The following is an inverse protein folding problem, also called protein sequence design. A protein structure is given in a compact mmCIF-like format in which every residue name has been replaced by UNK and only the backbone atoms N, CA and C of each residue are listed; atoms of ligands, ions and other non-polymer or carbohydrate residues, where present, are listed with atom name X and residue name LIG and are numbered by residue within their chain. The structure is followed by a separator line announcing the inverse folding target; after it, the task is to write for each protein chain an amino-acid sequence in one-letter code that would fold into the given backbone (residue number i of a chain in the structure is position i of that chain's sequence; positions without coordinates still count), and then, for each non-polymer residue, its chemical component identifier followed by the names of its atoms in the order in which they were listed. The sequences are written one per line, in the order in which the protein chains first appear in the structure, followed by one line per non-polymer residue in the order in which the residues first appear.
data_IF_503777645014
#
_entry.id   IF_503777645014
#
_cell.length_a   1.000
_cell.length_b   1.000
_cell.length_c   1.000
_cell.angle_alpha   90.00
_cell.angle_beta   90.00
_cell.angle_gamma   90.00
#
_symmetry.space_group_name_H-M   'P 1'
#
loop_
_entity.id
_entity.type
_entity.pdbx_description
1 polymer ?
#
# COMPACT_ATOMS: atom_id res chain seq x y z
N UNK A 1 -7.78 -27.34 9.71
CA UNK A 1 -7.13 -26.82 8.60
C UNK A 1 -7.40 -25.12 8.49
N UNK A 2 -6.50 -24.29 8.48
CA UNK A 2 -6.91 -22.88 8.31
C UNK A 2 -7.48 -22.39 6.82
N UNK A 3 -8.44 -21.82 6.53
CA UNK A 3 -8.97 -20.72 5.35
C UNK A 3 -8.41 -19.92 5.24
N UNK A 4 -7.54 -19.51 4.44
CA UNK A 4 -7.01 -18.31 3.89
C UNK A 4 -7.75 -18.00 2.67
N UNK A 5 -8.41 -16.54 2.21
CA UNK A 5 -8.56 -15.71 1.16
C UNK A 5 -8.31 -14.73 0.89
N UNK A 6 -7.19 -14.80 -0.59
CA UNK A 6 -6.46 -13.71 -1.21
C UNK A 6 -7.59 -13.13 -2.37
N UNK A 7 -7.68 -11.68 -2.30
CA UNK A 7 -8.31 -10.61 -2.64
C UNK A 7 -7.41 -10.05 -2.97
N UNK A 8 -7.33 -10.15 -4.61
CA UNK A 8 -6.89 -9.65 -5.99
C UNK A 8 -5.29 -10.74 -6.58
N UNK A 9 -5.16 -10.71 -7.95
CA UNK A 9 -4.59 -11.25 -9.21
C UNK A 9 -3.47 -10.62 -9.79
N UNK A 10 -3.04 -9.68 -8.70
CA UNK A 10 -1.77 -9.14 -9.42
C UNK A 10 -0.19 -9.55 -8.47
N UNK A 11 0.87 -9.16 -8.78
CA UNK A 11 2.55 -9.67 -8.32
C UNK A 11 2.34 -10.43 -7.14
N UNK A 12 1.77 -9.42 -6.01
CA UNK A 12 1.79 -10.05 -4.49
C UNK A 12 0.52 -10.84 -4.23
N UNK A 13 -0.45 -10.89 -5.14
CA UNK A 13 -1.95 -11.69 -5.20
C UNK A 13 -0.84 -13.31 -5.58
N UNK A 14 -0.14 -13.69 -6.81
CA UNK A 14 0.07 -14.66 -7.45
C UNK A 14 1.47 -15.41 -6.09
N UNK A 15 2.18 -14.00 -5.76
CA UNK A 15 3.09 -14.57 -4.36
C UNK A 15 2.53 -15.46 -3.50
N UNK A 16 1.42 -14.85 -2.52
CA UNK A 16 0.42 -15.31 -1.99
C UNK A 16 -0.19 -16.33 -2.21
N UNK A 17 -0.55 -16.52 -3.10
CA UNK A 17 -1.29 -17.76 -3.44
C UNK A 17 -0.83 -19.32 -3.82
N UNK A 18 0.71 -18.72 -4.78
CA UNK A 18 1.43 -20.21 -4.73
C UNK A 18 2.09 -20.52 -3.30
N UNK A 19 2.60 -19.43 -2.42
CA UNK A 19 3.18 -19.54 -1.16
C UNK A 19 2.86 -20.57 0.13
N UNK A 20 1.06 -19.65 0.15
CA UNK A 20 0.54 -19.83 0.95
C UNK A 20 -0.13 -21.65 0.89
N UNK A 21 -0.86 -21.84 -0.61
CA UNK A 21 -1.46 -23.23 -0.92
C UNK A 21 -0.48 -24.16 -0.76
N UNK A 22 1.17 -24.07 -0.88
CA UNK A 22 2.05 -25.21 -0.79
C UNK A 22 1.99 -25.44 0.57
N UNK A 23 1.73 -24.73 1.73
CA UNK A 23 1.85 -25.33 3.20
C UNK A 23 1.11 -25.78 3.53
N UNK A 24 1.45 -26.89 4.65
CA UNK A 24 0.61 -27.93 4.83
C UNK A 24 -0.48 -27.08 5.79
N UNK A 25 -1.68 -27.82 5.97
CA UNK A 25 -2.99 -27.13 6.34
C UNK A 25 -3.15 -25.61 6.62
N UNK A 26 -3.24 -25.36 5.57
CA UNK A 26 -3.90 -24.36 5.25
C UNK A 26 -4.45 -24.60 3.39
N UNK A 27 -5.95 -24.08 3.46
CA UNK A 27 -6.59 -23.79 2.24
C UNK A 27 -6.54 -22.77 1.73
N UNK A 28 -6.40 -22.35 0.51
CA UNK A 28 -6.11 -20.98 0.08
C UNK A 28 -7.39 -20.93 -1.03
N UNK A 29 -8.18 -19.74 -1.33
CA UNK A 29 -8.99 -18.78 -2.18
C UNK A 29 -8.47 -18.06 -2.53
N UNK A 30 -8.91 -17.52 -3.84
CA UNK A 30 -8.55 -16.54 -4.49
C UNK A 30 -9.54 -15.96 -5.88
N UNK A 31 -9.96 -14.39 -4.81
CA UNK A 31 -11.06 -13.57 -4.95
C UNK A 31 -10.27 -12.96 -6.34
N UNK A 32 -10.75 -12.87 -7.39
CA UNK A 32 -10.16 -11.83 -8.87
C UNK A 32 -11.82 -11.07 -9.34
N UNK A 33 -11.19 -9.96 -9.76
CA UNK A 33 -12.28 -9.08 -10.05
C UNK A 33 -12.94 -9.09 -11.44
N UNK A 34 -12.94 -10.67 -12.08
CA UNK A 34 -13.82 -10.70 -13.11
C UNK A 34 -13.54 -12.30 -13.92
N UNK A 35 -14.61 -12.71 -14.29
CA UNK A 35 -14.18 -14.27 -15.08
C UNK A 35 -12.70 -14.35 -16.16
N UNK A 36 -12.77 -13.75 -16.80
CA UNK A 36 -11.78 -13.76 -17.92
C UNK A 36 -10.37 -13.40 -17.07
N UNK A 37 -10.09 -13.18 -15.97
CA UNK A 37 -9.18 -13.51 -14.85
C UNK A 37 -9.25 -14.87 -14.36
N UNK A 38 -10.27 -15.22 -13.64
CA UNK A 38 -10.47 -16.21 -13.02
C UNK A 38 -10.10 -17.51 -14.38
N UNK A 39 -10.32 -17.65 -15.53
CA UNK A 39 -10.31 -18.50 -16.82
C UNK A 39 -8.86 -18.27 -16.94
N UNK A 40 -7.98 -17.44 -17.25
CA UNK A 40 -6.43 -17.52 -17.18
C UNK A 40 -6.01 -17.82 -16.20
N UNK A 41 -6.56 -17.81 -14.78
CA UNK A 41 -5.65 -18.20 -13.32
C UNK A 41 -5.88 -19.63 -13.52
N UNK A 42 -7.15 -20.39 -14.07
CA UNK A 42 -7.46 -21.77 -14.24
C UNK A 42 -6.74 -22.01 -15.16
N UNK A 43 -6.74 -21.45 -16.38
CA UNK A 43 -5.56 -22.31 -17.25
C UNK A 43 -4.17 -22.63 -17.34
N UNK A 44 -3.82 -21.75 -16.13
CA UNK A 44 -2.17 -21.59 -15.51
C UNK A 44 -1.92 -22.68 -14.85
N UNK A 45 -3.12 -22.24 -13.83
CA UNK A 45 -2.63 -23.81 -12.51
C UNK A 45 -2.95 -24.76 -12.95
N UNK A 46 -3.98 -25.55 -14.18
CA UNK A 46 -3.77 -26.32 -14.90
C UNK A 46 -2.41 -26.92 -15.46
N UNK A 47 -2.05 -25.99 -16.06
CA UNK A 47 -0.56 -26.37 -16.60
C UNK A 47 0.36 -26.94 -16.19
N UNK A 48 0.32 -26.55 -14.41
CA UNK A 48 1.49 -27.29 -13.82
C UNK A 48 0.72 -27.56 -12.25
N UNK A 49 -0.10 -27.64 -12.18
CA UNK A 49 -0.78 -28.13 -10.98
C UNK A 49 -0.87 -27.34 -10.11
N UNK A 50 -0.29 -25.79 -10.33
CA UNK A 50 -0.41 -24.79 -9.07
C UNK A 50 0.44 -23.41 -9.49
N UNK A 51 0.12 -22.24 -8.67
CA UNK A 51 1.18 -21.39 -8.83
C UNK A 51 2.83 -21.30 -8.47
N UNK A 52 3.41 -21.51 -9.52
CA UNK A 52 5.15 -21.15 -8.91
C UNK A 52 5.52 -20.15 -8.45
N UNK A 53 6.25 -20.29 -7.26
CA UNK A 53 6.89 -19.03 -6.66
C UNK A 53 8.49 -19.55 -6.84
N UNK A 54 8.65 -18.28 -7.73
CA UNK A 54 10.50 -18.43 -7.32
C UNK A 54 11.43 -17.51 -6.55
N UNK A 55 11.23 -17.69 -5.54
CA UNK A 55 12.54 -17.08 -4.47
C UNK A 55 13.66 -17.32 -4.81
N UNK A 56 14.87 -16.48 -3.94
CA UNK A 56 15.91 -16.44 -4.19
C UNK A 56 16.44 -17.66 -3.68
N UNK A 57 16.28 -18.38 -2.38
CA UNK A 57 16.39 -19.52 -1.83
C UNK A 57 15.92 -21.00 -1.78
N UNK A 58 14.59 -21.10 -2.61
CA UNK A 58 13.80 -22.14 -3.22
C UNK A 58 12.55 -21.60 -3.83
N UNK A 59 12.56 -22.90 -4.54
CA UNK A 59 10.85 -22.80 -5.58
C UNK A 59 9.69 -23.45 -4.92
N UNK A 60 8.73 -22.59 -4.53
CA UNK A 60 7.63 -23.38 -4.14
C UNK A 60 6.58 -23.39 -5.64
N UNK A 61 5.87 -24.59 -5.37
CA UNK A 61 4.29 -24.92 -6.50
C UNK A 61 3.22 -24.85 -5.45
N UNK A 62 2.10 -24.21 -5.45
CA UNK A 62 1.11 -24.14 -4.46
C UNK A 62 0.22 -23.78 -5.63
N UNK A 63 -0.76 -24.69 -4.95
CA UNK A 63 -2.44 -25.20 -5.81
C UNK A 63 -3.49 -24.31 -5.41
N UNK A 64 -4.10 -23.22 -5.09
CA UNK A 64 -5.19 -23.17 -4.24
C UNK A 64 -6.66 -23.61 -4.86
N UNK A 65 -7.21 -23.59 -3.71
CA UNK A 65 -8.24 -25.09 -3.81
C UNK A 65 -9.53 -23.84 -4.62
N UNK A 66 -9.70 -22.48 -4.43
CA UNK A 66 -10.05 -22.04 -5.36
C UNK A 66 -10.16 -21.09 -6.24
N UNK A 67 -10.29 -20.90 -7.44
CA UNK A 67 -10.00 -19.35 -7.96
C UNK A 67 -11.32 -18.88 -8.49
N UNK A 68 -11.61 -18.08 -8.32
CA UNK A 68 -13.35 -17.52 -8.14
C UNK A 68 -13.60 -16.24 -8.12
N UNK A 69 -14.43 -15.24 -8.89
CA UNK A 69 -14.50 -14.16 -9.17
C UNK A 69 -16.17 -13.78 -7.99
N UNK A 70 -16.57 -15.19 -7.48
CA UNK A 70 -17.95 -14.70 -6.56
C UNK A 70 -17.22 -14.68 -5.37
N UNK A 71 -17.60 -13.58 -4.26
CA UNK A 71 -17.54 -12.89 -3.34
C UNK A 71 -17.64 -14.13 -1.80
N UNK A 72 -19.38 -14.29 -2.39
CA UNK A 72 -19.61 -15.53 -1.40
C UNK A 72 -19.10 -16.73 -1.64
N UNK A 73 -18.51 -17.16 -2.47
CA UNK A 73 -18.18 -18.41 -2.73
C UNK A 73 -16.15 -18.26 -2.38
N UNK A 74 -15.79 -17.36 -2.62
CA UNK A 74 -14.36 -16.95 -1.65
C UNK A 74 -14.30 -17.12 -0.65
N UNK A 75 -14.93 -16.00 0.43
CA UNK A 75 -14.90 -15.62 1.50
C UNK A 75 -15.35 -16.26 2.85
N UNK A 76 -16.52 -17.19 2.64
CA UNK A 76 -17.62 -17.93 3.86
C UNK A 76 -16.40 -19.46 3.91
N UNK A 77 -16.73 -19.47 4.92
CA UNK A 77 -15.85 -19.80 6.15
C UNK A 77 -14.67 -20.05 6.29
N UNK A 78 -13.90 -18.39 5.80
CA UNK A 78 -12.59 -18.34 5.57
C UNK A 78 -11.96 -17.68 7.00
N UNK A 79 -11.35 -17.83 7.66
CA UNK A 79 -10.65 -17.14 8.87
C UNK A 79 -10.09 -16.08 8.71
N UNK A 80 -9.24 -16.20 7.40
CA UNK A 80 -7.89 -14.67 7.44
C UNK A 80 -8.14 -14.31 5.76
N UNK A 81 -8.49 -13.31 5.52
CA UNK A 81 -9.20 -12.57 3.90
C UNK A 81 -7.71 -11.80 4.34
N UNK A 82 -6.93 -11.69 3.39
CA UNK A 82 -5.62 -10.60 2.84
C UNK A 82 -6.31 -9.80 1.28
N UNK A 83 -5.92 -8.66 2.15
CA UNK A 83 -6.27 -8.01 0.52
C UNK A 83 -4.97 -7.61 0.05
N UNK A 84 -4.51 -8.09 -1.16
CA UNK A 84 -3.65 -7.74 -1.83
C UNK A 84 -3.21 -7.27 -3.07
N UNK A 85 -3.81 -5.85 -2.85
CA UNK A 85 -4.75 -4.97 -3.88
C UNK A 85 -4.23 -3.39 -3.71
N UNK A 86 -3.92 -2.81 -4.60
CA UNK A 86 -3.69 -1.26 -4.97
C UNK A 86 -5.20 -0.48 -3.85
N UNK A 87 -4.58 0.15 -3.07
CA UNK A 87 -5.07 1.00 -1.92
C UNK A 87 -6.66 1.68 -2.44
N UNK A 88 -7.03 1.87 -3.64
CA UNK A 88 -8.35 2.76 -4.65
C UNK A 88 -9.27 1.58 -4.59
N UNK A 89 -8.69 0.55 -4.37
CA UNK A 89 -9.59 -0.85 -4.78
C UNK A 89 -10.05 -1.54 -3.28
N UNK A 90 -9.08 -1.12 -2.08
CA UNK A 90 -9.81 -1.65 -0.63
C UNK A 90 -11.44 -1.55 -0.72
N UNK A 91 -11.85 -0.46 -0.64
CA UNK A 91 -13.24 -0.10 -0.14
C UNK A 91 -14.27 -0.66 -0.91
N UNK A 92 -14.14 -0.81 -2.47
CA UNK A 92 -14.91 -1.83 -3.27
C UNK A 92 -14.64 -2.91 -2.57
N UNK A 93 -13.65 -3.63 -2.17
CA UNK A 93 -13.36 -4.75 -2.63
C UNK A 93 -13.81 -5.08 -0.82
N UNK A 94 -13.94 -4.18 -0.12
CA UNK A 94 -14.67 -4.78 1.65
C UNK A 94 -15.79 -4.87 0.99
N UNK A 95 -16.63 -3.74 0.78
CA UNK A 95 -18.34 -3.69 0.62
C UNK A 95 -18.48 -5.24 -0.28
N UNK A 96 -17.86 -5.36 -1.15
CA UNK A 96 -18.34 -7.03 -1.68
C UNK A 96 -18.13 -7.69 -0.77
N UNK A 97 -17.12 -8.47 -0.17
CA UNK A 97 -17.01 -9.30 0.69
C UNK A 97 -17.64 -8.94 2.11
N UNK A 98 -17.85 -8.03 2.58
CA UNK A 98 -18.90 -7.70 3.75
C UNK A 98 -19.73 -8.66 4.10
N UNK A 99 -20.90 -8.97 3.33
CA UNK A 99 -21.92 -9.79 3.82
C UNK A 99 -21.59 -11.38 3.61
N UNK A 100 -20.60 -11.84 3.46
CA UNK A 100 -20.10 -12.78 3.24
C UNK A 100 -18.95 -13.28 4.23
N UNK A 101 -18.44 -12.48 5.67
CA UNK A 101 -17.49 -12.61 6.09
C UNK A 101 -18.08 -12.84 6.97
N UNK A 102 -17.83 -14.37 7.82
CA UNK A 102 -17.71 -15.07 9.11
C UNK A 102 -17.67 -13.86 10.53
N UNK A 103 -18.19 -14.34 11.37
CA UNK A 103 -18.34 -13.89 12.48
C UNK A 103 -16.63 -14.75 13.32
N UNK A 104 -15.68 -13.37 13.93
CA UNK A 104 -14.19 -13.59 14.47
C UNK A 104 -13.50 -14.01 12.83
N UNK A 105 -13.78 -13.75 11.54
CA UNK A 105 -12.65 -13.39 10.83
C UNK A 105 -11.41 -12.15 10.87
N UNK A 106 -10.65 -12.66 10.30
CA UNK A 106 -9.21 -11.47 10.79
C UNK A 106 -9.69 -11.13 8.84
N UNK A 107 -9.65 -9.74 8.69
CA UNK A 107 -9.82 -8.74 7.84
C UNK A 107 -8.73 -7.94 7.53
N UNK A 108 -7.77 -8.34 6.75
CA UNK A 108 -6.63 -7.19 6.20
C UNK A 108 -6.05 -7.02 5.42
N UNK A 109 -4.95 -5.81 5.11
CA UNK A 109 -4.35 -5.79 4.00
C UNK A 109 -2.97 -5.62 3.65
N UNK A 110 -2.62 -5.91 2.64
CA UNK A 110 -0.81 -5.90 2.47
C UNK A 110 -0.08 -5.04 1.11
N UNK A 111 -0.09 -4.30 1.38
CA UNK A 111 0.04 -3.12 2.79
C UNK A 111 -1.04 -2.52 2.81
N UNK A 112 -1.52 -1.80 4.09
CA UNK A 112 -2.82 -1.08 4.59
C UNK A 112 -2.67 0.07 4.54
N UNK A 113 -2.40 0.89 3.63
CA UNK A 113 -2.32 2.02 3.13
C UNK A 113 -3.49 2.72 2.87
N UNK A 114 -3.71 4.08 2.73
CA UNK A 114 -4.67 4.66 2.08
C UNK A 114 -6.17 4.79 3.16
N UNK A 115 -5.92 5.21 4.38
CA UNK A 115 -7.12 4.78 4.97
C UNK A 115 -7.67 3.50 5.10
N UNK A 116 -7.27 2.58 5.03
CA UNK A 116 -7.62 1.39 5.20
C UNK A 116 -8.72 0.66 6.06
N UNK A 117 -7.64 1.18 7.44
CA UNK A 117 -9.09 1.00 8.59
C UNK A 117 -10.00 1.40 8.59
N UNK A 118 -10.09 2.77 7.90
CA UNK A 118 -11.81 3.95 8.09
C UNK A 118 -12.22 2.99 6.96
N UNK A 119 -12.19 2.53 5.50
CA UNK A 119 -12.56 1.71 4.87
C UNK A 119 -13.06 0.32 5.26
N UNK A 120 -12.42 -0.66 5.84
CA UNK A 120 -13.16 -1.33 6.64
C UNK A 120 -13.86 -1.05 7.70
N UNK A 121 -13.80 -0.76 8.59
CA UNK A 121 -15.05 0.37 8.95
C UNK A 121 -15.92 0.48 9.10
N UNK A 122 -16.08 1.50 7.55
CA UNK A 122 -17.59 1.59 7.06
C UNK A 122 -18.16 0.61 6.38
N UNK A 123 -17.08 -0.36 5.57
CA UNK A 123 -17.74 -1.52 5.13
C UNK A 123 -18.53 -2.55 6.56
N UNK A 124 -18.12 -2.88 7.61
CA UNK A 124 -18.81 -3.48 8.89
C UNK A 124 -19.03 -3.08 9.34
N UNK A 125 -19.90 -1.59 9.04
CA UNK A 125 -20.78 -0.65 10.09
C UNK A 125 -21.84 -1.79 9.68
N UNK A 126 -23.09 -1.56 10.80
CA UNK A 126 -24.32 -1.95 11.36
C UNK A 126 -23.87 -3.90 11.56
N UNK A 127 -22.36 -4.58 11.35
CA UNK A 127 -22.68 -5.82 11.77
C UNK A 127 -22.45 -5.98 13.57
N UNK A 128 -23.65 -7.23 13.75
CA UNK A 128 -23.46 -7.40 15.41
C UNK A 128 -22.13 -7.83 15.81
N UNK A 129 -21.84 -8.49 14.74
CA UNK A 129 -20.08 -8.94 15.59
C UNK A 129 -19.32 -8.26 14.30
N UNK A 130 -18.41 -7.67 14.43
CA UNK A 130 -17.45 -7.15 13.25
C UNK A 130 -16.39 -8.02 13.35
N UNK A 131 -14.81 -8.10 12.08
CA UNK A 131 -14.04 -8.88 11.88
C UNK A 131 -13.30 -8.06 12.78
N UNK A 132 -12.17 -8.63 13.38
CA UNK A 132 -10.99 -8.26 13.62
C UNK A 132 -10.42 -7.43 12.36
N UNK A 133 -10.05 -5.84 12.45
CA UNK A 133 -8.86 -5.30 11.08
C UNK A 133 -7.59 -5.16 11.55
N UNK A 134 -7.26 -6.07 10.23
CA UNK A 134 -5.59 -6.08 10.35
C UNK A 134 -4.95 -5.28 9.37
N UNK A 135 -3.28 -4.75 9.77
CA UNK A 135 -2.92 -4.18 8.43
C UNK A 135 -1.34 -4.16 8.59
N UNK A 136 -0.54 -4.21 7.49
CA UNK A 136 0.78 -4.75 7.21
C UNK A 136 1.12 -3.26 6.81
N UNK A 137 2.28 -2.79 7.68
CA UNK A 137 2.96 -1.46 7.19
C UNK A 137 3.26 -1.95 5.79
N UNK A 138 3.92 -2.83 5.55
CA UNK A 138 4.92 -2.83 4.04
C UNK A 138 4.53 -4.94 3.57
N UNK A 139 4.78 -4.58 2.52
CA UNK A 139 4.54 -6.20 1.97
C UNK A 139 5.75 -7.04 2.19
N UNK A 140 5.88 -8.21 2.52
CA UNK A 140 6.72 -9.59 2.94
C UNK A 140 7.99 -9.25 1.75
N UNK A 141 7.44 -9.15 0.80
CA UNK A 141 8.64 -9.48 -0.34
C UNK A 141 7.91 -8.40 -1.52
N UNK A 142 9.37 -8.63 -2.75
CA UNK A 142 9.06 -7.96 -3.76
C UNK A 142 9.39 -8.84 -4.78
N UNK A 143 8.42 -8.80 -5.59
CA UNK A 143 8.12 -9.83 -6.24
C UNK A 143 7.49 -9.25 -7.73
N UNK A 144 7.48 -10.19 -8.78
CA UNK A 144 7.21 -9.77 -10.41
C UNK A 144 6.53 -11.13 -10.80
N UNK A 145 5.46 -10.96 -11.35
CA UNK A 145 4.63 -11.93 -12.13
C UNK A 145 5.24 -12.20 -13.38
N UNK A 146 5.85 -13.25 -13.39
CA UNK A 146 6.08 -13.93 -14.90
C UNK A 146 5.72 -14.17 -15.83
N UNK A 147 4.78 -15.23 -15.15
CA UNK A 147 3.52 -15.37 -16.35
C UNK A 147 2.21 -15.37 -15.78
N UNK A 148 1.35 -14.60 -15.96
CA UNK A 148 -0.16 -14.47 -15.43
C UNK A 148 -0.99 -16.05 -15.05
N UNK A 149 -1.67 -16.03 -13.88
CA UNK A 149 -1.93 -17.04 -13.45
C UNK A 149 -1.34 -18.83 -13.20
N UNK A 150 0.22 -18.24 -13.53
CA UNK A 150 1.10 -19.62 -13.68
C UNK A 150 2.54 -19.47 -12.97
N UNK A 151 2.97 -18.23 -12.73
CA UNK A 151 4.47 -17.83 -11.85
C UNK A 151 4.80 -16.69 -11.78
N UNK A 152 5.25 -16.37 -10.32
CA UNK A 152 5.84 -14.97 -9.62
C UNK A 152 7.18 -15.38 -9.44
N UNK A 153 8.02 -14.18 -9.40
CA UNK A 153 9.20 -14.19 -9.36
C UNK A 153 9.59 -13.57 -7.91
N UNK A 154 9.97 -13.32 -6.18
CA UNK A 154 10.01 -13.03 -5.78
C UNK A 154 11.98 -12.52 -5.96
N UNK A 155 12.02 -10.77 -5.88
CA UNK A 155 13.30 -10.95 -5.76
C UNK A 155 13.85 -10.16 -4.86
N UNK A 156 12.89 -9.57 -3.67
CA UNK A 156 13.33 -9.47 -2.54
C UNK A 156 12.51 -10.09 -1.23
N UNK A 157 13.13 -10.43 -0.14
CA UNK A 157 12.47 -11.03 1.40
C UNK A 157 12.81 -9.86 1.82
N UNK A 158 11.69 -9.66 3.62
CA UNK A 158 12.13 -8.79 4.00
C UNK A 158 12.07 -9.91 5.55
N UNK A 159 13.50 -9.67 6.37
CA UNK A 159 13.30 -10.51 7.66
C UNK A 159 11.97 -10.31 8.56
N UNK A 160 11.79 -8.87 9.01
CA UNK A 160 10.77 -8.85 9.48
C UNK A 160 9.65 -7.77 8.57
N UNK A 161 8.62 -7.87 9.58
CA UNK A 161 7.36 -6.65 9.42
C UNK A 161 6.50 -6.60 10.38
N UNK A 162 5.50 -5.31 10.38
CA UNK A 162 5.06 -4.37 11.27
C UNK A 162 3.72 -4.57 11.31
N UNK A 163 2.81 -4.89 12.09
CA UNK A 163 1.09 -5.15 11.46
C UNK A 163 0.70 -4.74 13.04
N UNK A 164 -0.51 -4.09 12.93
CA UNK A 164 -1.51 -3.42 13.68
C UNK A 164 -2.45 -3.96 13.02
N UNK A 165 -3.59 -4.15 14.39
CA UNK A 165 -5.26 -4.54 14.20
C UNK A 165 -5.96 -3.60 15.31
N UNK A 166 -7.09 -3.99 14.83
CA UNK A 166 -8.47 -3.64 15.21
C UNK A 166 -9.39 -4.19 16.01
N UNK A 167 -9.65 -4.40 17.33
CA UNK A 167 -9.48 -3.81 18.35
C UNK A 167 -8.28 -3.42 18.54
N UNK A 168 -7.92 -3.24 19.14
CA UNK A 168 -5.94 -2.47 19.06
C UNK A 168 -5.79 -3.68 20.11
N UNK A 169 -6.54 -4.27 21.11
CA UNK A 169 -6.36 -5.17 22.30
C UNK A 169 -5.93 -6.58 21.92
N UNK A 170 -6.17 -6.92 20.24
CA UNK A 170 -6.28 -8.01 19.58
C UNK A 170 -4.92 -7.94 18.94
N UNK A 171 -4.26 -7.12 18.73
CA UNK A 171 -2.88 -6.71 18.39
C UNK A 171 -2.03 -8.20 18.24
N UNK A 172 -1.57 -8.69 19.29
CA UNK A 172 -0.67 -9.92 19.50
C UNK A 172 -1.35 -10.92 19.60
N UNK A 173 -2.58 -11.27 19.57
CA UNK A 173 -2.84 -12.41 19.22
C UNK A 173 -3.12 -12.43 17.61
N UNK A 174 -3.25 -11.59 17.24
CA UNK A 174 -3.54 -11.34 15.57
C UNK A 174 -2.31 -11.37 14.99
N UNK A 175 -0.93 -10.81 15.25
CA UNK A 175 0.20 -11.34 14.91
C UNK A 175 0.89 -12.37 15.27
N UNK A 176 0.45 -12.84 16.17
CA UNK A 176 0.75 -14.53 16.44
C UNK A 176 0.50 -15.68 15.50
N UNK A 177 -1.19 -15.19 15.06
CA UNK A 177 -2.00 -16.39 14.18
C UNK A 177 -1.29 -16.19 12.65
N UNK A 178 -1.08 -14.91 12.75
CA UNK A 178 -0.84 -14.58 10.97
C UNK A 178 0.61 -15.01 10.86
N UNK A 179 1.70 -15.06 11.99
CA UNK A 179 2.47 -15.34 11.80
C UNK A 179 2.82 -16.60 10.97
N UNK A 180 2.76 -17.39 11.11
CA UNK A 180 2.57 -18.84 10.62
C UNK A 180 2.31 -18.72 9.02
N UNK A 181 1.52 -17.42 8.67
CA UNK A 181 1.80 -17.65 7.01
C UNK A 181 2.88 -17.20 5.99
N UNK A 182 3.97 -16.53 7.34
CA UNK A 182 4.66 -16.12 6.21
C UNK A 182 6.21 -16.62 6.31
N UNK A 183 6.03 -16.88 7.24
CA UNK A 183 8.09 -17.71 7.92
C UNK A 183 8.60 -15.66 8.21
N UNK A 184 7.92 -15.22 8.51
CA UNK A 184 8.93 -14.02 9.09
C UNK A 184 7.96 -13.46 9.98
N UNK A 185 9.18 -12.74 10.99
CA UNK A 185 8.77 -12.57 12.40
C UNK A 185 7.86 -10.63 11.90
N UNK A 186 6.67 -10.84 13.36
CA UNK A 186 5.95 -9.90 12.72
C UNK A 186 5.71 -9.52 14.13
N UNK A 187 6.34 -7.55 14.14
CA UNK A 187 6.31 -7.01 15.31
C UNK A 187 4.65 -5.96 15.58
N UNK A 188 4.30 -6.35 16.45
CA UNK A 188 2.78 -5.75 16.90
C UNK A 188 3.17 -4.50 16.78
N UNK A 189 1.89 -3.17 16.29
CA UNK A 189 2.39 -1.66 16.47
C UNK A 189 0.83 -1.53 17.07
N UNK A 190 1.37 -0.83 18.51
CA UNK A 190 0.63 -0.52 19.28
C UNK A 190 -0.75 0.33 19.28
N UNK A 191 -0.75 0.73 17.58
CA UNK A 191 -2.00 1.83 17.11
C UNK A 191 -2.01 1.33 15.56
N UNK A 192 -3.22 1.63 14.90
CA UNK A 192 -3.21 1.49 13.58
C UNK A 192 -2.70 3.25 13.01
N UNK A 193 -2.65 4.20 13.49
CA UNK A 193 -1.90 5.16 12.91
C UNK A 193 -0.58 4.64 12.01
N UNK A 194 0.14 4.29 13.49
CA UNK A 194 1.43 3.49 12.92
C UNK A 194 1.88 2.94 11.51
N UNK A 195 0.78 2.61 10.74
CA UNK A 195 0.19 2.31 9.03
C UNK A 195 0.22 2.99 8.59
N UNK A 196 -0.95 4.16 9.08
CA UNK A 196 -1.59 5.01 8.32
C UNK A 196 -0.90 6.28 8.06
N UNK A 197 0.55 6.71 9.10
CA UNK A 197 1.24 7.87 9.23
C UNK A 197 2.48 7.21 8.56
N UNK A 198 2.68 5.64 8.28
CA UNK A 198 3.88 5.46 7.94
C UNK A 198 4.34 6.24 6.52
N UNK A 199 5.69 6.43 6.12
CA UNK A 199 6.11 7.54 4.61
C UNK A 199 6.45 6.17 4.05
N UNK A 200 6.58 6.31 2.60
CA UNK A 200 7.03 5.71 1.80
C UNK A 200 6.52 5.97 0.14
N UNK A 201 6.26 5.59 -0.82
CA UNK A 201 5.42 5.52 -2.47
C UNK A 201 4.89 6.77 -2.17
N UNK A 202 4.26 6.98 -1.01
CA UNK A 202 2.90 8.48 -0.68
C UNK A 202 3.47 9.54 -0.67
N UNK A 203 4.84 10.02 -0.48
CA UNK A 203 5.51 11.33 -0.79
C UNK A 203 6.93 10.99 -1.71
N UNK A 204 7.23 9.58 -1.70
CA UNK A 204 8.25 9.52 -2.84
C UNK A 204 8.08 9.94 -4.03
N UNK A 205 6.81 9.04 -4.78
CA UNK A 205 6.43 9.45 -6.12
C UNK A 205 5.60 10.41 -6.47
N UNK A 206 5.40 11.10 -5.87
CA UNK A 206 4.57 12.35 -6.28
C UNK A 206 5.93 13.39 -6.05
N UNK A 207 6.67 13.24 -5.07
CA UNK A 207 7.82 14.23 -5.03
C UNK A 207 8.62 13.74 -6.10
N UNK A 208 9.25 12.77 -6.45
CA UNK A 208 9.76 12.64 -7.41
C UNK A 208 9.52 13.40 -9.03
N UNK A 209 7.91 12.73 -8.81
CA UNK A 209 7.48 13.34 -10.17
C UNK A 209 7.38 14.88 -10.09
N UNK A 210 7.25 15.86 -9.11
CA UNK A 210 6.66 17.16 -9.08
C UNK A 210 8.76 17.73 -9.51
N UNK A 211 9.04 17.16 -8.96
CA UNK A 211 10.61 17.53 -8.60
C UNK A 211 11.42 17.69 -9.45
N UNK A 212 11.05 16.94 -10.72
CA UNK A 212 11.47 16.44 -12.35
C UNK A 212 10.69 16.94 -13.37
N UNK A 213 9.28 17.06 -12.70
CA UNK A 213 8.48 17.58 -14.28
C UNK A 213 7.74 18.96 -14.13
N UNK A 214 7.36 19.35 -12.94
CA UNK A 214 6.92 20.85 -12.56
C UNK A 214 7.11 21.73 -13.50
N UNK A 215 8.07 22.13 -14.22
CA UNK A 215 8.80 22.67 -14.87
C UNK A 215 8.88 22.02 -16.43
N UNK A 216 8.50 20.86 -16.69
CA UNK A 216 8.36 20.19 -17.86
C UNK A 216 7.39 20.89 -18.83
N UNK A 217 7.77 21.02 -20.56
CA UNK A 217 7.12 21.74 -21.26
C UNK A 217 6.31 21.56 -22.16
N UNK A 218 6.14 20.27 -22.08
CA UNK A 218 5.36 18.86 -22.49
C UNK A 218 6.06 18.60 -24.31
N UNK A 219 7.06 18.88 -24.31
CA UNK A 219 7.92 18.17 -25.52
C UNK A 219 8.12 16.65 -25.17
N UNK A 220 7.95 15.35 -26.21
CA UNK A 220 8.64 14.19 -25.53
C UNK A 220 10.18 14.28 -24.88
N UNK A 221 10.22 13.70 -24.40
CA UNK A 221 11.43 12.80 -23.71
C UNK A 221 12.24 11.94 -25.06
N UNK A 222 13.67 11.42 -25.38
CA UNK A 222 13.79 11.04 -26.08
C UNK A 222 14.01 9.47 -25.78
N UNK A 223 14.08 9.56 -24.31
CA UNK A 223 13.87 8.18 -23.47
C UNK A 223 12.97 9.04 -22.66
N UNK A 224 12.14 7.85 -21.77
CA UNK A 224 11.67 8.01 -20.53
C UNK A 224 12.64 8.39 -19.53
N UNK A 225 12.68 9.04 -18.41
CA UNK A 225 13.73 9.68 -17.41
C UNK A 225 13.56 7.97 -16.30
N UNK A 226 14.67 8.63 -15.87
CA UNK A 226 15.20 7.57 -14.90
C UNK A 226 13.97 8.42 -13.55
N UNK A 227 13.44 7.66 -12.82
CA UNK A 227 12.85 8.11 -12.09
C UNK A 227 14.00 8.42 -10.44
N UNK A 228 14.79 7.33 -10.16
CA UNK A 228 15.21 7.47 -9.09
C UNK A 228 17.26 8.05 -8.98
N UNK A 229 17.57 7.29 -10.28
CA UNK A 229 19.35 8.00 -10.60
C UNK A 229 19.01 9.57 -11.10
N UNK A 230 20.43 10.28 -10.99
CA UNK A 230 20.44 11.73 -11.26
C UNK A 230 19.74 12.47 -10.48
N UNK A 231 18.66 12.58 -9.31
CA UNK A 231 18.09 13.29 -8.80
C UNK A 231 18.62 14.48 -8.44
N UNK A 232 18.01 15.76 -8.82
CA UNK A 232 18.52 17.28 -8.45
C UNK A 232 18.82 17.47 -7.08
N UNK A 233 19.18 18.85 -6.34
CA UNK A 233 19.52 19.01 -5.28
C UNK A 233 17.62 19.21 -4.85
N UNK A 234 16.94 20.13 -5.90
CA UNK A 234 16.05 20.65 -5.88
C UNK A 234 14.74 19.45 -5.82
N UNK A 235 15.16 18.08 -6.55
CA UNK A 235 14.15 17.32 -6.26
C UNK A 235 14.64 16.54 -4.89
N UNK A 236 15.54 16.88 -4.47
CA UNK A 236 15.97 16.10 -3.05
C UNK A 236 15.80 16.35 -1.73
N UNK A 237 15.43 18.49 -2.07
CA UNK A 237 14.93 19.15 -1.09
C UNK A 237 13.66 19.19 -1.04
N UNK A 238 12.57 18.62 -2.08
CA UNK A 238 11.19 18.73 -2.20
C UNK A 238 10.74 17.02 -1.12
N UNK A 239 11.22 16.24 -1.43
CA UNK A 239 11.60 15.14 -0.73
C UNK A 239 11.95 15.28 0.78
N UNK A 240 12.75 15.85 1.10
CA UNK A 240 13.42 16.46 2.79
C UNK A 240 12.21 17.14 3.33
N UNK A 241 11.45 18.29 2.31
CA UNK A 241 10.34 18.97 3.14
C UNK A 241 9.32 18.08 2.82
N UNK A 242 8.48 17.03 2.24
CA UNK A 242 7.52 16.34 2.75
C UNK A 242 7.87 15.43 3.40
N UNK A 243 9.12 14.79 3.55
CA UNK A 243 9.55 13.67 5.01
C UNK A 243 8.87 14.43 6.54
N UNK A 244 10.19 16.06 6.34
CA UNK A 244 9.86 16.91 7.74
C UNK A 244 8.47 16.92 7.78
N UNK A 245 7.47 17.76 7.01
CA UNK A 245 6.25 17.87 7.50
C UNK A 245 5.32 16.35 7.39
N UNK A 246 5.87 15.26 7.03
CA UNK A 246 5.15 14.15 7.33
C UNK A 246 5.09 13.53 8.71
N UNK A 247 6.70 14.14 9.48
CA UNK A 247 7.23 13.96 10.88
C UNK A 247 6.23 14.82 11.34
N UNK A 248 6.50 15.85 11.43
CA UNK A 248 5.47 17.11 12.41
C UNK A 248 4.00 16.56 12.30
N UNK A 249 3.24 15.96 11.43
CA UNK A 249 2.38 15.38 11.47
C UNK A 249 2.20 14.74 12.28
N UNK A 250 2.55 13.23 12.23
CA UNK A 250 3.09 12.65 13.82
C UNK A 250 3.29 13.03 14.44
N UNK A 251 4.03 13.66 15.27
CA UNK A 251 4.45 14.61 16.18
C UNK A 251 3.51 15.36 16.88
N UNK A 252 2.60 15.90 16.01
CA UNK A 252 1.48 16.97 16.70
C UNK A 252 -0.13 15.91 17.17
N UNK A 253 0.07 14.88 16.22
CA UNK A 253 -0.63 13.40 16.61
C UNK A 253 -0.42 13.17 18.28
N UNK A 254 0.99 12.93 18.34
CA UNK A 254 1.11 12.58 19.57
C UNK A 254 1.17 12.97 20.61
N UNK A 255 1.49 14.57 20.37
CA UNK A 255 1.41 15.55 21.09
C UNK A 255 -0.27 16.18 22.01
N UNK A 256 -1.15 15.87 20.75
CA UNK A 256 -2.43 15.82 20.84
C UNK A 256 -3.14 14.27 21.55
N UNK A 257 -2.83 13.27 21.48
CA UNK A 257 -3.27 11.95 21.68
C UNK A 257 -1.67 11.39 22.60
N UNK A 258 -1.56 11.73 23.63
CA UNK A 258 -0.19 11.29 24.46
C UNK A 258 -0.95 9.70 24.91
N UNK A 259 -1.91 9.05 25.04
CA UNK A 259 -2.46 7.85 25.42
C UNK A 259 -1.81 6.56 24.43
N UNK A 260 -1.55 7.12 22.90
CA UNK A 260 -1.56 6.78 21.98
C UNK A 260 -0.29 5.46 21.61
N UNK A 261 0.64 6.16 22.50
CA UNK A 261 2.49 5.72 22.39
C UNK A 261 2.32 5.43 20.95
N UNK A 262 2.09 6.08 20.04
CA UNK A 262 2.89 6.86 18.75
C UNK A 262 4.15 6.28 18.79
N UNK A 263 4.94 5.37 18.29
CA UNK A 263 6.16 6.03 17.87
C UNK A 263 6.45 6.96 16.78
N UNK A 264 7.74 7.40 17.01
CA UNK A 264 8.16 8.81 15.86
C UNK A 264 8.34 8.01 14.78
N UNK A 265 7.41 9.39 13.78
CA UNK A 265 7.67 9.04 11.89
C UNK A 265 9.02 8.39 12.03
N UNK A 266 9.56 8.14 11.28
CA UNK A 266 11.12 7.58 10.63
C UNK A 266 10.57 8.68 9.87
N UNK A 267 11.73 9.55 9.28
CA UNK A 267 12.44 10.38 8.38
C UNK A 267 12.04 9.23 7.02
N UNK A 268 12.10 9.96 5.58
CA UNK A 268 12.47 9.10 4.54
C UNK A 268 13.34 8.54 4.03
N UNK A 269 14.79 9.09 4.79
CA UNK A 269 16.11 8.73 4.52
C UNK A 269 16.40 7.46 5.21
N UNK A 270 15.51 7.44 6.68
CA UNK A 270 15.85 6.28 7.49
C UNK A 270 14.76 5.17 7.04
N UNK A 271 13.52 5.26 6.76
CA UNK A 271 12.84 4.36 6.19
C UNK A 271 13.64 3.45 5.53
N UNK A 272 14.05 4.14 4.13
CA UNK A 272 14.97 3.67 2.95
C UNK A 272 16.67 3.00 3.55
N UNK A 273 16.86 3.27 4.70
CA UNK A 273 18.07 2.71 5.37
C UNK A 273 17.60 1.28 5.91
N UNK A 274 16.67 1.45 7.01
CA UNK A 274 16.32 1.00 7.48
C UNK A 274 15.58 -1.02 6.57
N UNK A 275 15.11 -0.08 5.61
CA UNK A 275 14.25 -1.45 4.11
C UNK A 275 15.22 -1.95 3.31
N UNK A 276 16.30 -0.68 2.69
CA UNK A 276 17.27 -1.35 1.38
C UNK A 276 18.70 -0.97 2.06
N UNK A 277 19.23 -1.27 3.47
CA UNK A 277 20.78 -0.92 4.22
C UNK A 277 21.59 -2.13 2.68
N UNK A 278 21.51 -2.88 2.44
CA UNK A 278 22.18 -3.95 1.73
C UNK A 278 22.53 -3.20 0.52
N UNK A 279 21.42 -2.77 0.01
CA UNK A 279 21.57 -2.12 -1.54
C UNK A 279 22.06 -0.76 -1.58
N UNK A 280 21.75 0.08 -0.64
CA UNK A 280 22.25 1.35 -0.75
C UNK A 280 24.25 1.57 -0.77
N UNK A 281 24.94 2.52 -1.71
CA UNK A 281 26.26 2.48 -1.59
C UNK A 281 26.46 3.65 -1.41
N UNK A 282 25.82 4.74 -0.93
CA UNK A 282 26.06 5.69 -0.47
C UNK A 282 25.02 6.10 0.64
N UNK A 283 24.97 6.35 2.17
CA UNK A 283 23.99 6.45 3.08
C UNK A 283 24.58 7.75 3.52
N UNK A 284 24.82 8.77 2.97
CA UNK A 284 25.34 9.64 3.60
C UNK A 284 24.44 11.15 3.58
N UNK A 285 23.44 11.17 2.13
CA UNK A 285 22.07 12.02 2.54
C UNK A 285 21.00 11.15 1.87
N UNK A 286 19.86 12.08 1.73
CA UNK A 286 18.66 11.44 1.21
C UNK A 286 18.85 11.09 -0.44
N UNK A 287 19.63 11.97 -1.37
CA UNK A 287 19.96 12.50 -2.43
C UNK A 287 20.91 11.14 -3.35
N UNK A 288 21.45 10.89 -2.18
CA UNK A 288 22.47 9.71 -2.27
C UNK A 288 21.54 8.29 -1.80
N UNK A 289 21.30 8.25 -0.81
CA UNK A 289 20.54 7.00 -0.40
C UNK A 289 19.55 6.54 -1.17
N UNK A 290 18.94 7.45 -2.28
CA UNK A 290 18.26 7.21 -3.40
C UNK A 290 18.42 6.73 -4.47
N UNK A 291 19.80 7.77 -5.34
CA UNK A 291 20.85 7.03 -6.08
C UNK A 291 21.52 6.57 -6.21
N UNK A 292 22.02 6.13 -5.25
CA UNK A 292 22.37 4.61 -5.20
C UNK A 292 22.08 3.47 -4.64
N UNK A 293 21.05 3.36 -4.52
CA UNK A 293 20.16 2.01 -4.23
C UNK A 293 19.83 1.25 -5.75
N UNK A 294 20.65 0.51 -5.44
CA UNK A 294 21.01 -0.78 -6.62
C UNK A 294 19.49 -1.19 -6.53
N UNK A 295 18.38 -1.39 -5.97
CA UNK A 295 16.94 -2.17 -5.97
C UNK A 295 16.41 -1.09 -6.62
N UNK A 296 16.93 0.28 -7.13
CA UNK A 296 16.10 1.35 -7.60
C UNK A 296 16.68 1.83 -9.15
N UNK A 297 17.64 0.61 -9.50
CA UNK A 297 18.56 0.65 -10.60
C UNK A 297 17.36 0.95 -11.70
N UNK A 298 17.59 1.39 -12.74
CA UNK A 298 17.36 1.69 -13.90
C UNK A 298 15.61 1.86 -14.30
N UNK A 299 15.01 1.99 -13.02
CA UNK A 299 13.73 2.74 -13.36
C UNK A 299 13.39 3.86 -13.50
N UNK A 300 12.69 3.95 -14.77
CA UNK A 300 12.32 4.92 -14.77
C UNK A 300 10.97 5.39 -14.62
N UNK A 301 10.70 6.53 -14.55
CA UNK A 301 9.18 7.58 -14.71
C UNK A 301 8.31 6.79 -15.71
N UNK A 302 6.61 6.33 -15.25
CA UNK A 302 5.91 5.79 -15.59
C UNK A 302 5.59 6.42 -16.81
N UNK A 303 5.98 6.00 -18.06
CA UNK A 303 5.88 6.74 -19.53
C UNK A 303 4.77 6.38 -20.36
N UNK A 304 4.18 6.67 -20.89
CA UNK A 304 3.56 6.49 -22.51
C UNK A 304 4.20 7.11 -23.60
N UNK A 305 4.62 5.84 -24.88
CA UNK A 305 5.43 5.99 -26.18
C UNK A 305 4.17 7.30 -26.97
N UNK A 306 4.75 7.97 -27.38
CA UNK A 306 4.12 8.44 -28.44
C UNK A 306 4.92 9.40 -29.95
N UNK A 307 4.42 9.87 -30.63
CA UNK A 307 5.22 10.03 -31.47
C UNK A 307 6.21 11.46 -31.61
N UNK A 308 7.74 11.39 -31.86
CA UNK A 308 8.48 11.94 -31.20
C UNK A 308 9.33 11.75 -30.09
N UNK A 309 8.93 10.06 -29.19
CA UNK A 309 9.52 10.10 -27.95
C UNK A 309 8.26 9.86 -26.90
N UNK A 310 8.44 9.67 -25.40
CA UNK A 310 8.03 9.25 -24.37
C UNK A 310 7.31 10.62 -23.35
N UNK A 311 5.98 10.59 -23.35
CA UNK A 311 5.50 11.29 -22.24
C UNK A 311 5.21 10.90 -20.85
N UNK A 312 5.14 11.49 -20.33
CA UNK A 312 4.83 11.24 -18.48
C UNK A 312 3.61 10.62 -18.40
N UNK A 313 2.87 9.63 -17.84
CA UNK A 313 1.84 8.82 -17.65
C UNK A 313 1.44 9.17 -16.12
N UNK A 314 0.49 10.27 -16.39
CA UNK A 314 -0.16 11.06 -15.59
C UNK A 314 -1.13 9.77 -15.18
N UNK A 315 -1.79 8.56 -15.34
CA UNK A 315 -2.61 7.92 -15.12
C UNK A 315 -2.03 6.61 -13.96
N UNK A 316 -0.38 6.43 -14.49
CA UNK A 316 0.43 6.34 -13.56
C UNK A 316 0.08 5.58 -12.06
N UNK A 317 0.06 4.39 -11.48
CA UNK A 317 -0.21 4.61 -9.76
C UNK A 317 0.78 5.52 -9.15
N UNK A 318 1.65 6.11 -9.34
CA UNK A 318 2.70 6.79 -8.51
C UNK A 318 1.83 8.67 -8.34
N UNK A 319 0.87 8.19 -9.30
CA UNK A 319 -0.06 9.92 -8.98
C UNK A 319 -1.33 9.27 -8.61
N UNK A 320 -1.97 8.28 -9.63
CA UNK A 320 -3.05 7.89 -9.26
C UNK A 320 -3.64 7.25 -7.98
N UNK A 321 -2.57 6.02 -7.90
CA UNK A 321 -2.79 5.60 -6.24
C UNK A 321 -2.06 6.21 -5.33
N UNK A 322 -1.00 6.90 -4.87
CA UNK A 322 -0.12 8.24 -4.06
C UNK A 322 -0.44 9.08 -3.83
N UNK A 323 -1.25 9.82 -4.69
CA UNK A 323 -2.17 10.93 -4.59
C UNK A 323 -3.15 10.67 -3.52
N UNK A 324 -4.18 10.39 -4.10
CA UNK A 324 -5.46 10.36 -3.03
C UNK A 324 -5.40 9.10 -1.90
N UNK A 325 -4.42 8.42 -2.22
CA UNK A 325 -4.73 7.13 -0.90
C UNK A 325 -3.03 7.16 0.02
N UNK A 326 -2.81 8.70 -0.14
CA UNK A 326 -0.93 9.13 0.00
C UNK A 326 -0.81 10.36 0.71
N UNK A 327 -0.87 11.73 -0.18
CA UNK A 327 -0.58 12.83 -0.10
C UNK A 327 -1.99 13.07 0.87
N UNK A 328 -3.39 12.97 0.12
CA UNK A 328 -4.46 13.40 0.94
C UNK A 328 -4.75 13.03 2.04
N UNK A 329 -4.19 11.68 2.14
CA UNK A 329 -4.15 11.37 3.41
C UNK A 329 -3.61 11.70 4.71
N UNK A 330 -2.11 12.09 4.47
CA UNK A 330 -1.50 12.73 5.43
C UNK A 330 -2.30 14.27 5.58
N UNK A 331 -3.04 15.00 4.37
CA UNK A 331 -2.83 16.21 4.35
C UNK A 331 -4.45 16.40 5.07
N UNK A 332 -5.16 15.21 4.96
CA UNK A 332 -6.11 15.36 5.82
C UNK A 332 -6.04 14.93 7.17
N UNK A 333 -5.06 14.01 7.68
CA UNK A 333 -4.87 14.27 9.14
C UNK A 333 -3.82 15.90 9.70
N UNK A 334 -3.67 16.39 8.80
CA UNK A 334 -2.64 17.56 9.04
C UNK A 334 -3.57 18.36 9.22
N UNK A 335 -4.64 18.40 8.54
CA UNK A 335 -5.64 19.46 8.59
C UNK A 335 -6.68 19.20 9.99
N UNK A 336 -6.51 18.36 10.33
CA UNK A 336 -7.30 17.86 11.67
C UNK A 336 -6.34 18.05 12.68
N UNK A 337 -5.19 17.31 13.03
CA UNK A 337 -3.91 18.20 13.69
C UNK A 337 -3.89 19.47 13.87
N UNK A 338 -4.10 20.71 12.64
CA UNK A 338 -3.76 21.36 12.58
C UNK A 338 -2.29 21.90 12.79
N UNK A 339 -1.73 21.33 11.42
CA UNK A 339 -0.51 21.09 11.33
C UNK A 339 -0.37 21.74 10.28
N UNK A 340 0.44 22.98 9.43
CA UNK A 340 0.70 23.44 8.21
C UNK A 340 1.63 22.74 7.90
N UNK A 341 1.40 22.62 6.24
CA UNK A 341 1.85 21.88 5.02
C UNK A 341 2.43 22.23 4.43
N UNK A 342 3.11 23.39 3.92
CA UNK A 342 2.79 23.97 2.40
C UNK A 342 3.40 23.21 1.62
N UNK A 343 4.41 22.06 1.87
CA UNK A 343 4.97 21.29 0.78
C UNK A 343 4.26 20.52 0.39
N UNK A 344 3.28 19.73 1.39
CA UNK A 344 2.50 18.74 0.43
C UNK A 344 1.33 19.27 -0.15
N UNK A 345 0.36 20.62 0.70
CA UNK A 345 -0.11 21.31 -0.32
C UNK A 345 0.48 21.79 -1.99
N UNK A 346 1.47 21.97 -2.21
CA UNK A 346 2.52 22.58 -3.07
C UNK A 346 2.53 21.27 -4.31
N UNK A 347 2.67 20.32 -4.13
CA UNK A 347 2.74 18.92 -4.52
C UNK A 347 1.42 17.93 -4.81
N UNK A 348 0.74 18.39 -3.83
CA UNK A 348 -0.89 18.24 -3.74
C UNK A 348 -1.81 19.34 -5.36
N UNK A 349 -1.30 20.33 -4.56
CA UNK A 349 -2.04 21.20 -6.42
C UNK A 349 -1.33 21.02 -7.04
N UNK A 350 -0.22 20.63 -7.83
CA UNK A 350 0.36 20.37 -8.78
C UNK A 350 -0.16 18.67 -9.00
N UNK A 351 -0.37 18.02 -8.70
CA UNK A 351 -0.35 16.32 -8.80
C UNK A 351 -2.30 16.42 -9.07
N UNK A 352 -3.03 17.05 -8.63
CA UNK A 352 -4.62 17.01 -8.94
C UNK A 352 -4.60 17.71 -10.27
N UNK A 353 -3.88 18.50 -10.51
CA UNK A 353 -3.82 19.18 -11.83
C UNK A 353 -3.63 18.42 -12.83
N UNK A 354 -2.48 17.29 -12.69
CA UNK A 354 -2.23 16.19 -13.73
C UNK A 354 -3.33 15.35 -14.16
N UNK A 355 -3.92 14.73 -12.52
CA UNK A 355 -5.20 14.00 -12.34
C UNK A 355 -6.11 14.56 -12.93
N UNK A 356 -6.27 16.16 -13.40
CA UNK A 356 -7.82 16.42 -13.94
C UNK A 356 -8.57 16.36 -12.43
N UNK A 357 -8.57 16.16 -11.26
CA UNK A 357 -9.15 15.74 -9.67
C UNK A 357 -8.55 17.52 -8.97
N UNK A 358 -9.73 17.38 -7.98
CA UNK A 358 -9.54 18.72 -7.05
C UNK A 358 -9.88 17.82 -5.67
N UNK A 359 -9.11 17.94 -4.82
CA UNK A 359 -8.74 17.23 -3.39
C UNK A 359 -8.74 18.40 -2.28
N UNK A 360 -7.77 19.50 -2.32
CA UNK A 360 -7.46 20.44 -2.12
C UNK A 360 -8.24 21.95 -2.79
N UNK A 361 -9.14 22.64 -1.75
CA UNK A 361 -9.67 23.70 -2.64
C UNK A 361 -9.47 24.81 -1.24
N UNK A 362 -8.86 26.12 -1.77
CA UNK A 362 -9.04 26.84 -0.79
C UNK A 362 -8.11 26.73 0.64
N UNK A 363 -6.81 25.87 0.38
CA UNK A 363 -6.43 25.36 1.48
C UNK A 363 -6.97 24.30 2.37
N UNK A 364 -8.02 23.79 1.61
CA UNK A 364 -8.75 23.10 2.84
C UNK A 364 -9.54 21.26 2.05
N UNK A 365 -9.06 20.49 2.95
CA UNK A 365 -9.25 19.04 2.21
C UNK A 365 -11.41 19.08 1.98
N UNK A 366 -11.62 19.97 1.16
CA UNK A 366 -13.27 19.81 0.82
C UNK A 366 -13.43 20.29 -0.69
N UNK A 367 -12.32 19.44 -1.61
CA UNK A 367 -12.44 19.36 -2.74
C UNK A 367 -13.69 18.50 -3.12
N UNK A 368 -14.35 18.24 -4.64
CA UNK A 368 -15.45 17.39 -4.61
C UNK A 368 -14.59 15.77 -5.10
N UNK A 369 -13.41 15.76 -4.67
CA UNK A 369 -12.59 14.57 -5.39
C UNK A 369 -12.13 13.51 -4.01
N UNK A 370 -12.39 14.40 -3.02
CA UNK A 370 -11.84 13.91 -2.06
C UNK A 370 -12.78 12.88 -1.13
N UNK A 371 -14.03 11.97 -1.57
CA UNK A 371 -14.93 11.24 -1.46
C UNK A 371 -14.21 10.15 -2.01
N UNK A 372 -13.58 10.31 -2.91
CA UNK A 372 -12.87 9.22 -3.70
C UNK A 372 -11.03 8.61 -3.22
N UNK A 373 -10.65 9.28 -2.23
CA UNK A 373 -9.57 9.70 -1.83
C UNK A 373 -9.58 8.84 -0.30
N UNK A 374 -8.48 8.49 0.13
CA UNK A 374 -8.03 7.87 1.68
C UNK A 374 -8.12 8.60 2.59
N UNK A 375 -8.24 10.26 2.49
CA UNK A 375 -8.10 11.44 3.57
C UNK A 375 -9.38 10.99 4.28
N UNK A 376 -9.01 11.08 5.77
CA UNK A 376 -10.56 10.78 6.70
C UNK A 376 -11.39 11.44 6.69
N UNK A 377 -11.28 13.10 5.96
CA UNK A 377 -12.37 13.85 5.32
C UNK A 377 -13.69 12.69 4.59
N UNK A 378 -12.92 11.58 3.95
CA UNK A 378 -13.48 11.07 2.64
C UNK A 378 -14.65 10.02 3.68
N UNK A 379 -14.42 10.07 4.84
CA UNK A 379 -15.19 9.43 5.87
C UNK A 379 -15.80 9.60 7.01
N UNK A 380 -15.68 11.40 6.97
CA UNK A 380 -16.81 12.14 7.45
C UNK A 380 -15.74 12.56 8.65
N UNK A 381 -14.50 12.40 9.19
CA UNK A 381 -13.84 12.48 10.42
C UNK A 381 -12.84 13.81 10.46
N UNK A 382 -13.12 14.51 10.92
CA UNK A 382 -12.95 16.05 11.46
C UNK A 382 -12.33 15.69 12.87
N UNK A 383 -12.03 14.98 13.86
CA UNK A 383 -11.44 15.43 15.08
C UNK A 383 -10.49 13.91 15.39
N UNK A 384 -9.49 14.67 15.65
CA UNK A 384 -8.22 13.33 16.03
C UNK A 384 -8.70 12.19 17.27
N UNK A 385 -9.76 12.51 17.76
CA UNK A 385 -10.23 10.99 18.84
C UNK A 385 -10.92 10.34 17.49
N UNK A 386 -11.74 10.76 16.40
CA UNK A 386 -12.55 9.97 15.49
C UNK A 386 -11.21 9.31 14.83
N UNK A 387 -10.07 9.43 14.34
CA UNK A 387 -9.04 8.68 13.86
C UNK A 387 -8.63 7.88 14.84
N UNK A 388 -8.92 7.47 15.99
CA UNK A 388 -8.53 6.24 16.44
C UNK A 388 -9.45 5.15 17.10
N UNK A 389 -11.03 5.46 16.59
CA UNK A 389 -12.05 5.25 16.96
C UNK A 389 -12.17 3.59 15.73
N UNK A 390 -12.28 2.85 16.29
CA UNK A 390 -13.22 2.14 17.21
C UNK A 390 -13.03 0.50 17.63
#
# INVERSE_FOLDING_TARGET
MTQVTICGGGNLGHALAGWLAARKGLRVNVLLSGQERVSHWETGIAHQNGIMVIAPEETRCGRPELVTADPAKAVRGTRIILLALPAFLHQATLAKVAPFVDTGALVGAIPAHGGFQWSAERAFKGMATKPVIFGFRKSPWTCRVVTYGHSVRITGVRTSMEVSAEPTATVHETAEEISHLFDIALAPLPHFLHVTLSIGNQILHPGILYGRLRDWDGIPFAEAPLAYQGLSDVAAGILHNLSDESQAIGEAVVLKLPRLHLSPIRSLAEEMRTSAQALIEDASTLQTIIGTNRGLFGLRIPSMQVQGGWIPDSKSRYLAEDVPFGLCVLRGIAEIAGVTTPWIDEVLNWAQMQLGACYLRDGTMSGPDVKRSGAPQAFGLSTLSQLMHR
#
